data_IF_019056331992
#
_entry.id   IF_019056331992
#
_cell.length_a   1.000
_cell.length_b   1.000
_cell.length_c   1.000
_cell.angle_alpha   90.00
_cell.angle_beta   90.00
_cell.angle_gamma   90.00
#
_symmetry.space_group_name_H-M   'P 1'
#
loop_
_entity.id
_entity.type
_entity.pdbx_description
1 polymer ?
#
# COMPACT_ATOMS: atom_id res chain seq x y z
N UNK A 1 -8.58 -9.19 10.95
CA UNK A 1 -8.70 -8.25 9.79
C UNK A 1 -9.25 -7.15 10.36
N UNK A 2 -8.93 -6.01 10.79
CA UNK A 2 -9.60 -5.06 11.61
C UNK A 2 -10.85 -4.43 10.90
N UNK A 3 -11.91 -3.95 11.73
CA UNK A 3 -13.18 -3.03 11.57
C UNK A 3 -12.69 -1.75 10.67
N UNK A 4 -11.68 -1.53 10.76
CA UNK A 4 -10.93 -0.03 10.39
C UNK A 4 -11.30 -0.76 8.59
N UNK A 5 -10.68 -1.52 7.90
CA UNK A 5 -10.80 -2.07 7.04
C UNK A 5 -11.85 -1.59 6.14
N UNK A 6 -13.06 -1.97 6.97
CA UNK A 6 -14.57 -2.47 6.08
C UNK A 6 -14.87 -0.79 7.00
N UNK A 7 -14.83 0.03 7.35
CA UNK A 7 -15.03 1.51 7.37
C UNK A 7 -14.04 2.36 6.04
N UNK A 8 -13.17 2.00 6.10
CA UNK A 8 -12.36 2.54 5.11
C UNK A 8 -12.75 2.16 3.48
N UNK A 9 -13.22 1.02 2.79
CA UNK A 9 -13.91 0.19 2.29
C UNK A 9 -15.51 1.06 1.98
N UNK A 10 -16.38 1.17 3.19
CA UNK A 10 -17.17 1.83 3.16
C UNK A 10 -16.88 3.10 2.51
N UNK A 11 -16.58 3.89 3.52
CA UNK A 11 -15.78 5.56 3.30
C UNK A 11 -15.76 5.20 1.63
N UNK A 12 -14.95 4.55 0.87
CA UNK A 12 -14.47 4.43 0.04
C UNK A 12 -15.49 4.09 -1.35
N UNK A 13 -16.83 3.62 -1.12
CA UNK A 13 -17.96 3.34 -1.87
C UNK A 13 -18.93 4.45 -1.57
N UNK A 14 -18.68 5.43 -0.70
CA UNK A 14 -20.01 6.37 -0.62
C UNK A 14 -19.23 7.91 -1.31
N UNK A 15 -18.06 7.90 -1.45
CA UNK A 15 -17.81 8.68 -2.54
C UNK A 15 -17.39 8.52 -3.94
N UNK A 16 -17.64 7.21 -4.31
CA UNK A 16 -18.36 6.71 -5.67
C UNK A 16 -19.36 7.36 -6.05
N UNK A 17 -20.47 7.17 -5.15
CA UNK A 17 -21.76 7.39 -5.17
C UNK A 17 -22.07 8.80 -5.34
N UNK A 18 -21.42 9.85 -4.58
CA UNK A 18 -21.46 11.20 -4.30
C UNK A 18 -20.96 11.92 -5.81
N UNK A 19 -20.08 11.84 -5.62
CA UNK A 19 -19.10 12.47 -6.74
C UNK A 19 -19.12 12.30 -8.54
N UNK A 20 -19.63 10.96 -9.80
CA UNK A 20 -20.07 10.57 -10.37
C UNK A 20 -18.95 10.40 -11.66
N UNK A 21 -18.08 10.80 -12.43
CA UNK A 21 -17.32 9.98 -13.55
C UNK A 21 -15.83 11.34 -12.51
N UNK A 22 -15.77 12.08 -11.72
CA UNK A 22 -14.80 12.45 -10.85
C UNK A 22 -14.38 11.70 -9.60
N UNK A 23 -15.67 10.60 -9.02
CA UNK A 23 -15.46 9.49 -8.11
C UNK A 23 -15.00 8.48 -8.83
N UNK A 24 -15.19 8.20 -9.51
CA UNK A 24 -14.33 7.97 -10.51
C UNK A 24 -13.24 6.89 -10.72
N UNK A 25 -12.12 8.35 -11.46
CA UNK A 25 -11.28 8.74 -11.32
C UNK A 25 -10.28 8.84 -10.11
N UNK A 26 -11.28 9.30 -8.74
CA UNK A 26 -10.12 9.46 -7.53
C UNK A 26 -10.20 7.99 -7.27
N UNK A 27 -11.40 6.88 -7.66
CA UNK A 27 -11.12 5.76 -6.80
C UNK A 27 -10.28 4.92 -7.68
N UNK A 28 -9.84 5.42 -8.68
CA UNK A 28 -9.22 4.40 -9.93
C UNK A 28 -7.08 5.03 -9.29
N UNK A 29 -7.22 6.27 -9.17
CA UNK A 29 -6.08 6.59 -8.43
C UNK A 29 -5.75 6.41 -7.40
N UNK A 30 -6.40 6.01 -6.31
CA UNK A 30 -6.28 5.92 -4.76
C UNK A 30 -6.35 4.10 -5.04
N UNK A 31 -6.75 3.43 -6.05
CA UNK A 31 -6.44 1.95 -6.40
C UNK A 31 -5.15 1.56 -7.02
N UNK A 32 -4.37 2.51 -7.64
CA UNK A 32 -3.33 2.71 -8.64
C UNK A 32 -2.05 2.63 -7.16
N UNK A 33 -2.55 3.88 -6.29
CA UNK A 33 -1.65 4.43 -5.18
C UNK A 33 -1.55 3.12 -4.28
N UNK A 34 -2.50 2.22 -3.75
CA UNK A 34 -2.44 0.77 -3.13
C UNK A 34 -1.72 -0.27 -4.02
N UNK A 35 -2.14 -0.35 -5.53
CA UNK A 35 -1.11 -0.93 -6.42
C UNK A 35 0.64 -0.87 -5.93
N UNK A 36 0.76 0.43 -6.51
CA UNK A 36 1.97 0.75 -6.34
C UNK A 36 3.08 0.69 -4.93
N UNK A 37 1.96 1.07 -4.14
CA UNK A 37 2.76 0.22 -2.71
C UNK A 37 3.16 -1.25 -2.80
N UNK A 38 2.00 -1.89 -2.98
CA UNK A 38 2.51 -3.26 -3.14
C UNK A 38 3.38 -3.54 -4.13
N UNK A 39 3.53 -3.02 -5.01
CA UNK A 39 4.53 -3.04 -6.31
C UNK A 39 5.77 -2.91 -5.48
N UNK A 40 6.15 -1.84 -4.73
CA UNK A 40 7.58 -1.34 -4.62
C UNK A 40 7.73 -2.08 -3.27
N UNK A 41 6.29 -2.68 -2.54
CA UNK A 41 6.56 -3.91 -1.47
C UNK A 41 7.41 -4.70 -2.23
N UNK A 42 7.25 -5.66 -3.56
CA UNK A 42 7.45 -6.46 -3.87
C UNK A 42 9.04 -6.36 -4.25
N UNK A 43 9.16 -5.44 -4.83
CA UNK A 43 10.55 -4.93 -5.38
C UNK A 43 11.83 -4.77 -4.48
N UNK A 44 11.56 -4.33 -3.51
CA UNK A 44 12.32 -4.04 -1.88
C UNK A 44 12.25 -5.40 -1.47
N UNK A 45 11.36 -6.41 -1.13
CA UNK A 45 11.47 -7.86 -0.50
C UNK A 45 12.64 -8.52 -1.99
N UNK A 46 12.27 -8.48 -2.92
CA UNK A 46 13.15 -9.22 -3.67
C UNK A 46 14.72 -8.66 -3.99
N UNK A 47 14.89 -6.98 -4.23
CA UNK A 47 15.98 -6.79 -4.59
C UNK A 47 16.53 -6.97 -3.07
N UNK A 48 16.25 -7.33 -1.86
CA UNK A 48 17.53 -7.80 -0.66
C UNK A 48 17.19 -9.36 -0.22
N UNK A 49 16.28 -10.27 -0.93
CA UNK A 49 15.94 -11.49 -0.72
C UNK A 49 15.57 -12.02 0.66
N UNK A 50 14.79 -10.65 1.08
CA UNK A 50 14.26 -11.00 2.42
C UNK A 50 12.56 -11.68 1.87
N UNK A 51 12.04 -12.17 2.87
CA UNK A 51 10.30 -12.73 3.04
C UNK A 51 9.67 -12.31 3.88
N UNK A 52 10.70 -11.63 4.23
CA UNK A 52 9.97 -10.32 5.99
C UNK A 52 9.96 -8.84 6.09
N UNK A 53 8.45 -8.72 6.60
CA UNK A 53 8.46 -7.23 6.62
C UNK A 53 9.48 -6.27 7.51
N UNK A 54 10.15 -7.11 8.33
CA UNK A 54 11.18 -5.85 9.21
C UNK A 54 11.78 -4.75 8.34
N UNK A 55 12.55 -5.23 7.36
CA UNK A 55 13.20 -4.23 6.20
C UNK A 55 12.31 -2.52 5.98
N UNK A 56 10.95 -3.05 5.78
CA UNK A 56 9.99 -1.88 5.75
C UNK A 56 9.27 -1.31 6.84
N UNK A 57 9.21 -1.60 7.97
CA UNK A 57 8.72 -1.20 9.41
C UNK A 57 9.21 -0.36 9.57
N UNK A 58 10.33 0.37 9.46
CA UNK A 58 11.00 1.62 9.67
C UNK A 58 10.67 2.59 8.77
N UNK A 59 10.97 2.23 7.37
CA UNK A 59 10.24 3.33 6.63
C UNK A 59 8.28 3.48 6.40
N UNK A 60 7.70 2.28 7.01
CA UNK A 60 6.23 2.71 7.11
C UNK A 60 5.88 3.56 8.27
N UNK A 61 6.73 3.21 9.92
CA UNK A 61 6.68 4.06 10.39
C UNK A 61 7.00 5.95 10.23
N UNK A 62 7.94 6.00 9.46
CA UNK A 62 8.43 7.14 8.80
C UNK A 62 7.27 7.53 7.59
N UNK A 63 6.66 7.09 7.08
CA UNK A 63 5.17 7.62 5.96
C UNK A 63 4.48 7.70 6.66
N UNK A 64 3.67 6.60 8.00
CA UNK A 64 2.55 7.32 8.87
C UNK A 64 2.60 8.50 9.60
N UNK A 65 4.02 8.50 10.10
CA UNK A 65 4.34 9.99 11.30
C UNK A 65 4.19 10.89 9.96
N UNK A 66 4.53 11.19 8.78
CA UNK A 66 4.69 12.19 7.62
C UNK A 66 3.28 12.94 7.41
N UNK A 67 2.38 11.71 7.43
CA UNK A 67 0.71 11.82 7.05
C UNK A 67 0.04 12.12 8.03
N UNK A 68 0.67 11.35 9.26
CA UNK A 68 0.01 12.63 10.93
C UNK A 68 -0.17 13.60 11.10
N UNK A 69 1.25 14.26 10.93
CA UNK A 69 1.76 15.59 11.08
C UNK A 69 1.17 16.21 9.47
N UNK A 70 0.79 15.92 8.52
CA UNK A 70 0.17 16.35 7.26
C UNK A 70 1.51 17.14 6.45
N UNK A 71 2.70 16.50 6.78
CA UNK A 71 4.02 16.86 6.14
C UNK A 71 3.83 16.56 4.82
N UNK A 72 3.83 16.83 3.82
CA UNK A 72 4.03 16.53 2.71
C UNK A 72 5.20 16.36 1.89
N UNK A 73 5.78 17.16 2.08
CA UNK A 73 7.44 17.84 1.69
C UNK A 73 8.01 16.34 2.18
N UNK A 74 8.03 16.10 3.73
CA UNK A 74 8.70 15.22 4.54
C UNK A 74 8.02 13.65 4.16
N UNK A 75 7.13 13.44 3.79
CA UNK A 75 6.48 12.56 3.14
C UNK A 75 7.09 12.19 1.66
N UNK A 76 7.22 13.17 0.48
CA UNK A 76 7.69 13.43 -0.71
C UNK A 76 9.46 12.52 -0.83
N UNK A 77 9.81 13.16 0.60
CA UNK A 77 11.38 12.42 0.64
C UNK A 77 11.67 11.56 1.10
N UNK A 78 10.61 10.42 1.86
CA UNK A 78 10.84 9.55 2.22
C UNK A 78 10.85 8.54 0.93
N UNK A 79 9.34 8.84 -0.20
CA UNK A 79 9.15 8.52 -1.30
C UNK A 79 10.36 8.27 -2.37
N UNK A 80 10.92 9.20 -2.46
CA UNK A 80 11.86 9.46 -3.42
C UNK A 80 13.11 8.87 -2.91
N UNK A 81 13.29 8.94 -1.63
CA UNK A 81 14.40 7.76 -1.52
C UNK A 81 14.02 6.11 -1.29
N UNK A 82 13.39 6.20 -0.73
CA UNK A 82 12.87 4.54 -1.00
C UNK A 82 12.53 4.14 -2.38
N UNK A 83 11.82 4.88 -3.45
CA UNK A 83 12.39 4.51 -5.30
C UNK A 83 13.50 4.75 -5.80
N UNK A 84 14.13 5.38 -5.06
CA UNK A 84 15.67 5.24 -5.28
C UNK A 84 16.33 3.78 -5.58
N UNK A 85 15.90 3.28 -4.07
CA UNK A 85 16.47 1.78 -3.73
C UNK A 85 15.87 0.74 -4.61
N UNK A 86 14.87 1.03 -5.21
CA UNK A 86 14.32 0.25 -6.14
C UNK A 86 14.40 0.44 -7.60
N UNK A 87 13.72 -0.66 -8.50
CA UNK A 87 13.91 -0.54 -10.30
C UNK A 87 12.48 0.14 -10.62
N UNK A 88 11.51 0.50 -9.60
CA UNK A 88 10.49 1.14 -10.61
C UNK A 88 10.49 2.95 -10.36
N UNK A 89 9.64 3.64 -11.25
CA UNK A 89 9.23 4.75 -11.55
C UNK A 89 8.51 5.33 -10.32
N UNK A 90 8.73 6.37 -9.80
CA UNK A 90 7.54 6.93 -8.62
C UNK A 90 5.90 7.39 -10.17
N UNK A 91 5.40 7.02 -9.13
CA UNK A 91 3.82 7.20 -9.50
C UNK A 91 3.48 8.35 -9.48
N UNK A 92 2.83 8.89 -10.85
CA UNK A 92 2.77 10.27 -10.75
C UNK A 92 1.70 10.76 -10.26
N UNK A 93 0.57 9.89 -9.85
CA UNK A 93 -0.72 10.19 -8.64
C UNK A 93 -0.45 10.93 -7.23
N UNK A 94 1.18 10.50 -7.24
CA UNK A 94 1.91 11.81 -5.92
C UNK A 94 1.96 12.72 -6.69
N UNK A 95 1.97 13.83 -7.84
CA UNK A 95 1.67 14.65 -8.01
C UNK A 95 0.49 15.44 -7.86
N UNK A 96 -0.78 14.83 -7.69
CA UNK A 96 -1.98 15.47 -7.78
C UNK A 96 -2.36 15.53 -6.35
N UNK A 97 -1.63 15.11 -5.70
CA UNK A 97 -1.69 15.57 -3.84
C UNK A 97 -1.30 16.54 -3.25
N UNK A 98 0.10 17.14 -4.15
CA UNK A 98 0.97 17.79 -3.67
C UNK A 98 -0.11 19.33 -4.19
N UNK A 99 0.22 20.11 -2.33
CA UNK A 99 -0.76 21.07 -2.39
C UNK A 99 -2.70 20.83 -1.79
N UNK A 100 -2.67 19.51 -1.54
CA UNK A 100 -3.81 19.02 -1.65
C UNK A 100 -3.63 18.21 -0.37
N UNK A 101 -4.22 18.94 0.79
CA UNK A 101 -4.15 17.76 2.01
C UNK A 101 -4.95 17.01 2.41
N UNK A 102 -5.87 16.39 1.64
CA UNK A 102 -7.29 15.42 1.79
C UNK A 102 -6.54 14.89 0.63
N UNK A 103 -6.43 14.58 -0.72
CA UNK A 103 -5.62 14.17 -1.34
C UNK A 103 -4.54 13.25 -1.10
N UNK A 104 -4.04 14.03 -0.72
CA UNK A 104 -2.27 13.84 0.77
C UNK A 104 -3.04 12.41 1.55
N UNK A 105 -3.72 12.76 1.92
CA UNK A 105 -3.91 12.04 3.62
C UNK A 105 -4.16 10.09 2.70
N UNK A 106 -5.32 10.51 1.90
CA UNK A 106 -6.29 9.39 0.80
C UNK A 106 -5.40 8.82 0.35
N UNK A 107 -4.32 8.74 -0.70
CA UNK A 107 -3.38 8.55 -1.60
C UNK A 107 -2.31 8.39 -0.84
N UNK A 108 -1.62 9.05 0.04
CA UNK A 108 -0.35 8.59 1.30
C UNK A 108 -1.02 7.20 1.59
N UNK A 109 -2.28 7.09 2.78
CA UNK A 109 -2.88 5.97 3.23
C UNK A 109 -2.67 4.91 2.38
N UNK A 110 -3.63 5.35 1.48
CA UNK A 110 -3.48 3.85 0.44
C UNK A 110 -2.53 3.15 0.12
N UNK A 111 -1.26 4.30 -0.20
CA UNK A 111 -0.08 3.84 -0.22
C UNK A 111 1.14 2.43 0.38
N UNK A 112 0.63 3.53 1.81
CA UNK A 112 1.23 2.71 2.93
C UNK A 112 0.42 1.59 2.99
N UNK A 113 -0.85 1.23 2.82
CA UNK A 113 -1.79 -0.23 3.19
C UNK A 113 -1.23 -0.89 2.04
N UNK A 114 -1.15 -0.98 0.65
CA UNK A 114 -0.32 -1.21 -0.56
C UNK A 114 1.33 -1.60 0.10
N UNK A 115 2.01 -1.32 0.79
CA UNK A 115 3.43 -1.30 1.38
C UNK A 115 2.96 -2.42 2.41
N UNK A 116 2.10 -2.16 2.85
CA UNK A 116 1.77 -2.92 4.10
C UNK A 116 1.86 -4.16 3.49
N UNK A 117 1.57 -4.66 2.54
CA UNK A 117 0.89 -6.06 1.81
C UNK A 117 -0.49 -6.26 1.70
N UNK A 118 -1.59 -4.95 1.84
CA UNK A 118 -2.96 -5.25 1.38
C UNK A 118 -2.92 -4.81 0.21
N UNK A 119 -2.76 -6.39 -0.30
CA UNK A 119 -3.57 -6.86 -1.98
C UNK A 119 -4.61 -7.33 -2.22
N UNK A 120 -6.12 -7.08 -2.86
CA UNK A 120 -7.09 -7.54 -2.60
C UNK A 120 -7.46 -8.51 -3.14
N UNK A 121 -5.97 -9.50 -4.00
CA UNK A 121 -5.95 -10.90 -4.22
C UNK A 121 -5.16 -11.91 -3.60
N UNK A 122 -4.55 -11.79 -2.37
CA UNK A 122 -3.32 -12.79 -2.48
C UNK A 122 -3.90 -13.31 -0.82
N UNK A 123 -4.78 -12.98 -0.07
CA UNK A 123 -5.21 -13.42 1.07
C UNK A 123 -5.57 -14.66 0.86
N UNK A 124 -5.43 -16.22 -0.09
CA UNK A 124 -6.39 -17.08 -0.72
C UNK A 124 -5.72 -17.90 -1.16
N UNK A 125 -4.32 -17.78 -1.56
CA UNK A 125 -3.51 -18.83 -1.97
C UNK A 125 -2.12 -19.20 -1.56
N UNK A 126 -1.85 -18.35 -0.15
CA UNK A 126 -0.38 -19.24 0.47
C UNK A 126 -0.53 -20.08 1.39
N UNK A 127 -2.29 -20.32 1.92
CA UNK A 127 -2.89 -20.68 2.85
C UNK A 127 -3.22 -22.42 2.92
N UNK A 128 -2.69 -22.85 1.53
CA UNK A 128 -3.15 -23.75 0.85
C UNK A 128 -1.75 -24.61 0.56
N UNK A 129 -0.53 -24.32 0.30
CA UNK A 129 0.28 -24.74 0.22
C UNK A 129 1.34 -24.96 1.30
N UNK A 130 0.74 -24.58 2.53
CA UNK A 130 2.02 -24.88 3.86
C UNK A 130 1.23 -25.84 4.35
N UNK A 131 0.01 -26.40 3.87
CA UNK A 131 -0.90 -27.29 4.72
C UNK A 131 -0.85 -28.85 4.07
N UNK A 132 -0.05 -29.03 2.64
CA UNK A 132 0.17 -30.27 2.16
C UNK A 132 1.49 -31.11 2.23
N UNK A 133 2.89 -29.71 3.11
CA UNK A 133 4.03 -30.60 3.05
C UNK A 133 3.74 -30.76 4.92
N UNK A 134 3.26 -30.87 5.42
CA UNK A 134 2.99 -31.45 7.32
C UNK A 134 1.75 -32.78 7.14
N UNK A 135 1.51 -33.02 6.47
CA UNK A 135 0.68 -34.47 5.95
C UNK A 135 1.60 -35.62 6.01
N UNK A 136 3.04 -35.30 4.92
CA UNK A 136 3.69 -36.17 4.43
C UNK A 136 4.88 -36.75 5.39
N UNK A 137 5.12 -36.01 6.34
CA UNK A 137 5.92 -36.26 7.42
C UNK A 137 5.39 -36.71 8.46
N UNK A 138 4.48 -37.65 8.22
CA UNK A 138 3.82 -38.55 9.66
C UNK A 138 3.42 -39.81 9.28
N UNK A 139 3.58 -39.90 8.38
CA UNK A 139 3.37 -41.97 7.74
C UNK A 139 4.71 -41.92 6.84
N UNK A 140 6.24 -41.73 7.43
CA UNK A 140 7.17 -42.52 7.06
C UNK A 140 7.82 -42.84 8.45
#
# INVERSE_FOLDING_TARGET
>A
MGISYLVYAVQLQSNLIRNGNEGGIMFSNKMNMRNSGYALRKALLESRGMTTDECLRGTIYQLLNALSVKNEEKFMEIILRTYCSSKLLVPNEFVYMLGNQELFLEYGYAFVLGLKGSHQGETNKNNFEDNKNNEQEEIN
#
